data_IF_964161870111
#
_entry.id   IF_964161870111
#
_cell.length_a   1.000
_cell.length_b   1.000
_cell.length_c   1.000
_cell.angle_alpha   90.00
_cell.angle_beta   90.00
_cell.angle_gamma   90.00
#
_symmetry.space_group_name_H-M   'P 1'
#
loop_
_entity.id
_entity.type
_entity.pdbx_description
1 polymer ?
#
# COMPACT_ATOMS: atom_id res chain seq x y z
N UNK A 1 27.76 -0.81 -30.48
CA UNK A 1 26.70 -0.90 -29.34
C UNK A 1 25.92 -2.16 -29.04
N UNK A 2 26.81 -2.78 -27.96
CA UNK A 2 26.30 -4.01 -27.50
C UNK A 2 25.13 -4.13 -27.55
N UNK A 3 24.22 -5.08 -28.48
CA UNK A 3 23.29 -5.60 -27.92
C UNK A 3 22.48 -6.05 -26.83
N UNK A 4 23.67 -6.97 -26.13
CA UNK A 4 23.57 -7.07 -24.77
C UNK A 4 23.07 -6.28 -23.46
N UNK A 5 23.59 -5.46 -23.74
CA UNK A 5 23.39 -4.28 -22.50
C UNK A 5 21.93 -3.85 -22.71
N UNK A 6 21.84 -3.21 -24.27
CA UNK A 6 20.35 -2.90 -24.04
C UNK A 6 19.26 -3.88 -23.89
N UNK A 7 19.07 -5.43 -23.88
CA UNK A 7 18.45 -5.97 -23.36
C UNK A 7 17.89 -6.66 -21.96
N UNK A 8 19.04 -6.23 -21.35
CA UNK A 8 19.04 -6.07 -19.94
C UNK A 8 18.24 -5.45 -19.20
N UNK A 9 18.56 -4.36 -20.03
CA UNK A 9 18.05 -2.27 -19.34
C UNK A 9 16.55 -2.55 -19.49
N UNK A 10 16.07 -3.40 -20.64
CA UNK A 10 14.69 -3.61 -20.87
C UNK A 10 13.63 -4.39 -20.19
N UNK A 11 14.79 -5.47 -19.88
CA UNK A 11 14.27 -6.87 -18.72
C UNK A 11 13.75 -6.23 -17.41
N UNK A 12 15.29 -5.24 -17.42
CA UNK A 12 15.36 -4.11 -15.61
C UNK A 12 14.12 -3.73 -15.60
N UNK A 13 13.69 -2.70 -16.62
CA UNK A 13 12.37 -1.95 -16.58
C UNK A 13 10.95 -2.80 -16.84
N UNK A 14 10.99 -3.83 -17.83
CA UNK A 14 9.69 -4.75 -17.73
C UNK A 14 9.51 -5.08 -16.59
N UNK A 15 10.49 -6.08 -15.97
CA UNK A 15 10.51 -6.40 -14.56
C UNK A 15 9.55 -5.63 -13.27
N UNK A 16 10.43 -4.15 -13.65
CA UNK A 16 10.51 -2.87 -12.36
C UNK A 16 8.61 -2.46 -12.78
N UNK A 17 8.13 -2.80 -13.92
CA UNK A 17 7.00 -2.07 -14.30
C UNK A 17 5.62 -3.38 -13.71
N UNK A 18 6.23 -4.45 -14.13
CA UNK A 18 5.03 -5.82 -13.47
C UNK A 18 5.43 -5.67 -11.92
N UNK A 19 5.87 -5.40 -11.51
CA UNK A 19 6.01 -5.21 -9.66
C UNK A 19 5.33 -3.95 -9.10
N UNK A 20 5.70 -2.63 -9.94
CA UNK A 20 4.95 -1.73 -9.60
C UNK A 20 3.40 -1.62 -10.27
N UNK A 21 2.93 -2.89 -10.98
CA UNK A 21 1.42 -3.42 -11.44
C UNK A 21 0.84 -3.98 -9.87
N UNK A 22 1.95 -4.83 -10.00
CA UNK A 22 1.51 -5.55 -8.41
C UNK A 22 1.10 -4.76 -7.56
N UNK A 23 2.45 -3.63 -6.64
CA UNK A 23 2.67 -3.09 -5.86
C UNK A 23 0.75 -2.38 -6.06
N UNK A 24 0.55 -1.64 -7.23
CA UNK A 24 -1.12 -1.11 -7.05
C UNK A 24 -2.33 -1.48 -6.56
N UNK A 25 -1.94 -2.72 -7.23
CA UNK A 25 -3.26 -3.86 -7.08
C UNK A 25 -3.32 -4.40 -5.35
N UNK A 26 -1.84 -4.85 -5.20
CA UNK A 26 -1.66 -4.54 -3.46
C UNK A 26 -2.48 -3.61 -2.56
N UNK A 27 -1.85 -2.30 -3.06
CA UNK A 27 -2.32 -0.85 -2.44
C UNK A 27 -4.07 -0.41 -2.69
N UNK A 28 -4.39 -1.00 -3.80
CA UNK A 28 -6.01 -1.04 -4.04
C UNK A 28 -6.69 -1.86 -3.18
N UNK A 29 -6.28 -3.01 -3.28
CA UNK A 29 -7.04 -4.23 -2.22
C UNK A 29 -6.75 -3.79 -1.02
N UNK A 30 -6.05 -3.35 -0.10
CA UNK A 30 -5.77 -3.08 1.11
C UNK A 30 -6.53 -1.46 0.85
N UNK A 31 -6.68 -0.88 0.59
CA UNK A 31 -7.68 0.30 0.51
C UNK A 31 -9.06 0.04 0.51
N UNK A 32 -9.56 -0.97 -0.80
CA UNK A 32 -11.10 -1.59 -0.54
C UNK A 32 -11.44 -2.24 0.90
N UNK A 33 -10.35 -2.66 1.61
CA UNK A 33 -10.00 -3.79 3.02
C UNK A 33 -10.20 -3.06 4.02
N UNK A 34 -10.06 -1.41 3.64
CA UNK A 34 -10.54 -0.62 5.04
C UNK A 34 -11.13 0.52 4.70
N UNK A 35 -11.88 0.12 3.34
CA UNK A 35 -13.29 1.23 2.89
C UNK A 35 -14.35 1.01 3.68
N UNK A 36 -15.11 -0.19 4.23
CA UNK A 36 -15.84 -0.87 4.98
C UNK A 36 -16.04 -0.19 6.38
N UNK A 37 -14.50 0.14 6.97
CA UNK A 37 -14.94 0.46 8.19
C UNK A 37 -14.51 2.21 8.81
N UNK A 38 -14.01 2.56 7.64
CA UNK A 38 -13.73 4.29 7.48
C UNK A 38 -14.66 4.94 6.99
N UNK A 39 -15.77 4.62 6.11
CA UNK A 39 -16.39 5.76 5.97
C UNK A 39 -17.25 6.19 6.72
N UNK A 40 -17.19 6.64 8.02
CA UNK A 40 -17.35 7.10 9.02
C UNK A 40 -16.82 8.56 8.83
N UNK A 41 -16.45 9.34 8.02
CA UNK A 41 -16.52 11.01 8.30
C UNK A 41 -15.26 11.85 8.49
N UNK A 42 -13.90 11.06 7.56
CA UNK A 42 -12.77 11.98 7.38
C UNK A 42 -12.76 12.09 6.21
N UNK A 43 -13.06 13.38 5.50
CA UNK A 43 -12.65 13.58 3.76
C UNK A 43 -11.52 13.33 3.83
N UNK A 44 -10.56 14.02 4.48
CA UNK A 44 -9.22 14.36 4.15
C UNK A 44 -8.25 13.06 4.07
N UNK A 45 -8.73 11.92 5.08
CA UNK A 45 -8.59 10.42 4.86
C UNK A 45 -8.82 10.35 3.52
N UNK A 46 -9.71 10.27 3.14
CA UNK A 46 -9.91 9.53 1.63
C UNK A 46 -9.05 10.34 0.35
N UNK A 47 -9.01 11.92 0.69
CA UNK A 47 -7.73 12.43 -0.44
C UNK A 47 -6.82 12.03 -0.35
N UNK A 48 -5.98 11.62 0.65
CA UNK A 48 -4.79 11.30 0.57
C UNK A 48 -4.51 9.48 0.23
N UNK A 49 -5.85 8.82 0.46
CA UNK A 49 -5.57 7.58 -0.01
C UNK A 49 -5.89 7.80 -1.17
N UNK A 50 -6.57 8.19 -2.23
CA UNK A 50 -6.84 8.68 -3.69
C UNK A 50 -5.10 8.99 -4.62
N UNK A 51 -4.33 10.14 -3.68
CA UNK A 51 -3.37 10.59 -4.04
C UNK A 51 -2.44 9.43 -4.08
N UNK A 52 -2.33 8.38 -3.15
CA UNK A 52 -1.45 7.31 -2.86
C UNK A 52 -1.64 6.70 -4.52
N UNK A 53 -2.71 6.49 -4.49
CA UNK A 53 -3.05 5.55 -5.69
C UNK A 53 -2.33 6.08 -7.15
N UNK A 54 -3.13 7.71 -7.19
CA UNK A 54 -2.79 8.28 -8.51
C UNK A 54 -1.12 8.45 -8.83
N UNK A 55 -0.64 8.35 -7.44
CA UNK A 55 0.80 8.63 -7.76
C UNK A 55 1.64 7.49 -7.97
N UNK A 56 1.08 6.19 -7.60
CA UNK A 56 1.59 4.91 -8.13
C UNK A 56 1.43 4.69 -9.75
N UNK A 57 0.02 5.01 -9.87
CA UNK A 57 -0.52 5.24 -11.49
C UNK A 57 0.20 6.07 -12.49
N UNK A 58 0.93 7.12 -11.87
CA UNK A 58 1.91 8.12 -12.76
C UNK A 58 3.13 7.65 -12.80
N UNK A 59 3.60 6.91 -11.75
CA UNK A 59 4.99 6.08 -11.56
C UNK A 59 4.94 4.93 -12.89
N UNK A 60 3.93 4.23 -12.95
CA UNK A 60 3.68 2.95 -13.95
C UNK A 60 3.87 3.80 -15.67
N UNK A 61 2.98 4.85 -15.31
CA UNK A 61 3.02 5.70 -16.67
C UNK A 61 4.72 5.93 -17.18
N UNK A 62 5.15 6.86 -16.17
CA UNK A 62 7.04 6.87 -16.61
C UNK A 62 7.44 5.64 -16.78
N UNK A 63 7.14 4.10 -16.77
CA UNK A 63 7.69 3.21 -16.94
C UNK A 63 7.18 2.50 -18.66
N UNK A 64 5.98 3.07 -18.91
CA UNK A 64 5.30 2.79 -20.16
C UNK A 64 5.93 3.99 -21.07
N UNK A 65 6.42 5.44 -20.51
CA UNK A 65 6.40 5.95 -20.98
C UNK A 65 8.57 5.84 -21.46
N UNK A 66 9.00 5.70 -20.40
CA UNK A 66 10.26 5.14 -20.68
C UNK A 66 10.66 4.37 -21.75
N UNK A 67 9.75 2.86 -21.38
CA UNK A 67 10.17 2.06 -22.35
C UNK A 67 10.05 2.25 -23.74
N UNK A 68 8.59 3.23 -24.40
CA UNK A 68 8.31 3.52 -25.69
C UNK A 68 8.91 4.47 -26.61
N UNK A 69 9.11 5.75 -25.64
CA UNK A 69 9.69 6.66 -26.10
C UNK A 69 11.20 7.41 -25.75
N UNK A 70 12.20 6.26 -24.51
CA UNK A 70 13.38 6.82 -24.15
C UNK A 70 14.09 5.78 -24.63
N UNK A 71 15.52 6.03 -24.93
CA UNK A 71 16.23 5.33 -24.69
C UNK A 71 17.09 5.49 -23.22
N UNK A 72 16.67 4.50 -22.79
CA UNK A 72 17.17 3.62 -21.24
C UNK A 72 18.28 3.63 -21.34
N UNK A 73 19.04 4.24 -20.45
CA UNK A 73 20.47 3.90 -20.11
C UNK A 73 20.69 2.71 -19.07
N UNK A 74 21.34 2.19 -18.59
CA UNK A 74 21.91 1.41 -17.40
C UNK A 74 21.42 1.77 -16.20
N UNK A 75 21.85 3.13 -15.89
CA UNK A 75 21.44 3.79 -14.57
C UNK A 75 19.83 3.84 -14.59
N UNK A 76 19.10 4.61 -15.41
CA UNK A 76 17.79 4.79 -16.01
C UNK A 76 16.90 3.52 -15.32
N UNK A 77 17.29 1.90 -16.00
CA UNK A 77 16.78 1.04 -16.07
C UNK A 77 17.05 0.58 -13.88
N UNK A 78 18.20 0.88 -13.75
CA UNK A 78 18.17 0.34 -12.22
C UNK A 78 17.35 1.30 -10.87
N UNK A 79 17.64 2.73 -11.34
CA UNK A 79 16.45 3.30 -10.51
C UNK A 79 15.47 3.24 -10.82
N UNK A 80 14.55 2.98 -11.84
CA UNK A 80 12.82 2.55 -12.02
C UNK A 80 12.85 1.36 -11.34
N UNK A 81 14.09 0.04 -11.73
CA UNK A 81 13.83 -1.44 -11.28
C UNK A 81 14.01 -1.08 -9.66
N UNK A 82 14.83 -0.37 -9.51
CA UNK A 82 14.95 -0.32 -7.39
C UNK A 82 14.04 0.52 -6.77
N UNK A 83 13.13 1.30 -7.42
CA UNK A 83 12.33 2.21 -7.15
C UNK A 83 11.18 1.48 -6.87
N UNK A 84 10.83 0.68 -7.82
CA UNK A 84 9.64 -0.30 -7.66
C UNK A 84 9.90 -1.41 -6.71
N UNK A 85 11.15 -1.89 -6.17
CA UNK A 85 11.50 -2.84 -5.30
C UNK A 85 11.02 -1.66 -3.78
N UNK A 86 11.83 -0.68 -3.61
CA UNK A 86 11.67 0.16 -2.92
C UNK A 86 9.95 0.77 -2.39
N UNK A 87 9.17 0.98 -3.76
CA UNK A 87 7.96 0.73 -3.02
C UNK A 87 7.53 -0.50 -2.24
N UNK A 88 7.41 -1.27 -2.84
CA UNK A 88 6.94 -2.41 -2.94
C UNK A 88 7.42 -2.95 -1.08
N UNK A 89 8.57 -2.76 -1.16
CA UNK A 89 9.32 -2.63 0.80
C UNK A 89 8.79 -1.79 1.47
N UNK A 90 8.57 -0.20 1.10
CA UNK A 90 7.81 0.77 1.97
C UNK A 90 6.13 0.17 2.12
N UNK A 91 5.31 0.02 1.17
CA UNK A 91 4.24 -1.07 1.43
C UNK A 91 4.16 -1.91 2.35
N UNK A 92 4.78 -2.59 2.04
CA UNK A 92 5.00 -4.23 3.31
C UNK A 92 4.66 -3.71 4.57
N UNK A 93 6.12 -2.52 4.62
CA UNK A 93 5.74 -2.32 6.14
C UNK A 93 4.49 -1.25 6.74
N UNK A 94 3.93 -0.59 5.67
CA UNK A 94 2.58 0.13 5.87
C UNK A 94 1.56 -0.60 6.00
N UNK A 95 1.10 -1.85 5.65
CA UNK A 95 0.46 -2.61 6.16
C UNK A 95 0.78 -3.05 7.16
N UNK A 96 1.86 -3.96 7.83
CA UNK A 96 2.08 -4.37 9.03
C UNK A 96 1.85 -3.59 9.85
N UNK A 97 2.10 -2.21 9.67
CA UNK A 97 2.19 -1.32 10.96
C UNK A 97 0.61 -1.20 11.03
N UNK A 98 -0.18 -0.92 10.08
CA UNK A 98 -1.21 -0.69 10.15
C UNK A 98 -2.35 -1.83 10.69
N UNK A 99 -1.82 -3.37 10.26
CA UNK A 99 -2.27 -4.32 11.41
C UNK A 99 -2.42 -4.74 12.53
N UNK A 100 -0.75 -4.12 13.08
CA UNK A 100 -0.55 -3.77 14.39
C UNK A 100 -1.43 -2.92 15.21
N UNK A 101 -1.16 -1.85 14.76
CA UNK A 101 -2.15 -0.96 14.98
C UNK A 101 -3.68 -1.23 15.18
N UNK A 102 -4.20 -1.92 14.72
CA UNK A 102 -5.51 -2.23 14.39
C UNK A 102 -5.78 -3.40 15.72
N UNK A 103 -5.20 -4.22 15.36
CA UNK A 103 -5.08 -5.35 16.59
C UNK A 103 -4.86 -4.62 17.83
N UNK A 104 -4.30 -3.95 17.85
CA UNK A 104 -3.23 -3.10 19.39
C UNK A 104 -5.01 -2.01 19.97
N UNK A 105 -5.61 -1.68 19.07
CA UNK A 105 -6.98 -0.81 19.28
C UNK A 105 -7.95 -2.22 19.83
N UNK A 106 -8.36 -2.92 19.03
CA UNK A 106 -9.12 -3.88 19.32
C UNK A 106 -9.25 -4.49 21.20
N UNK A 107 -7.80 -4.67 21.02
CA UNK A 107 -7.13 -5.30 22.69
C UNK A 107 -7.81 -3.86 23.51
N UNK A 108 -7.30 -2.69 23.46
CA UNK A 108 -7.78 -1.68 24.44
C UNK A 108 -9.41 -1.48 24.25
N UNK A 109 -10.38 -1.99 23.08
CA UNK A 109 -11.59 -1.82 23.36
C UNK A 109 -11.80 -2.61 24.19
N UNK A 110 -11.30 -4.07 23.87
CA UNK A 110 -11.85 -5.04 25.39
C UNK A 110 -11.62 -4.60 26.31
N UNK A 111 -10.41 -4.36 26.60
CA UNK A 111 -10.02 -3.70 28.08
C UNK A 111 -10.95 -3.05 28.61
N UNK A 112 -11.40 -1.82 27.55
CA UNK A 112 -12.13 -1.14 28.60
C UNK A 112 -13.66 -1.13 28.22
N UNK A 113 -14.37 -2.18 27.98
CA UNK A 113 -15.48 -2.80 28.30
C UNK A 113 -14.88 -3.76 29.12
N UNK A 114 -14.38 -4.36 29.76
CA UNK A 114 -14.19 -5.20 30.33
C UNK A 114 -14.06 -4.72 32.18
N UNK A 115 -13.12 -3.33 31.85
CA UNK A 115 -13.52 -1.80 32.71
C UNK A 115 -14.76 -1.40 33.17
N UNK A 116 -15.63 -1.39 32.04
CA UNK A 116 -17.27 -0.75 32.28
C UNK A 116 -17.87 -1.47 33.14
N UNK A 117 -17.70 -3.32 32.89
CA UNK A 117 -18.63 -3.92 33.30
C UNK A 117 -18.22 -4.42 35.16
N UNK A 118 -16.86 -4.74 35.24
CA UNK A 118 -16.27 -4.57 36.79
C UNK A 118 -16.59 -3.51 37.17
N UNK A 119 -17.63 -2.16 36.89
CA UNK A 119 -17.32 -1.05 37.39
C UNK A 119 -18.87 -0.88 37.76
N UNK A 120 -19.98 -1.55 37.17
CA UNK A 120 -21.34 -1.78 36.74
C UNK A 120 -22.02 -3.49 37.14
N UNK A 121 -21.82 -4.13 37.87
CA UNK A 121 -21.92 -5.59 38.17
C UNK A 121 -23.07 -5.77 37.87
N UNK A 122 -24.19 -4.68 37.84
CA UNK A 122 -26.41 -4.93 37.91
C UNK A 122 -26.39 -4.65 35.83
N UNK A 123 -25.75 -5.28 35.53
CA UNK A 123 -26.02 -5.43 33.73
C UNK A 123 -26.21 -7.01 33.08
N UNK A 124 -25.32 -7.79 34.24
CA UNK A 124 -25.50 -8.88 34.30
C UNK A 124 -26.83 -9.94 34.19
N UNK A 125 -27.98 -9.41 34.28
CA UNK A 125 -29.15 -9.13 33.72
C UNK A 125 -30.38 -9.44 32.72
N UNK A 126 -29.87 -9.10 31.45
CA UNK A 126 -31.00 -8.94 30.52
C UNK A 126 -29.87 -9.81 29.15
N UNK A 127 -29.89 -10.84 29.26
CA UNK A 127 -29.19 -12.02 28.40
C UNK A 127 -30.52 -13.02 27.82
N UNK A 128 -31.61 -12.42 27.52
CA UNK A 128 -32.05 -13.82 26.20
C UNK A 128 -32.11 -13.27 25.37
#
# INVERSE_FOLDING_TARGET
MNFGSQTIIFVMIIAGALLMQWNIIRYAFFLSGMSDVISAGDKKSTALRALGLVLLIFFLLGYVFTALFGKPDFMMGGILFGGSIFVAIVLNIMFNLTDVVKNRTLEISEMLIEMIEARDPNLSGHSI
#
